data_IF_738689585515
#
_entry.id   IF_738689585515
#
_cell.length_a   1.000
_cell.length_b   1.000
_cell.length_c   1.000
_cell.angle_alpha   90.00
_cell.angle_beta   90.00
_cell.angle_gamma   90.00
#
_symmetry.space_group_name_H-M   'P 1'
#
loop_
_entity.id
_entity.type
_entity.pdbx_description
1 polymer ?
#
# COMPACT_ATOMS: atom_id res chain seq x y z
N UNK A 1 -29.95 -52.32 -29.08
CA UNK A 1 -29.13 -51.81 -27.56
C UNK A 1 -28.34 -50.67 -27.56
N UNK A 2 -27.50 -50.52 -28.79
CA UNK A 2 -26.19 -49.67 -28.37
C UNK A 2 -26.60 -48.12 -28.28
N UNK A 3 -27.87 -47.84 -28.65
CA UNK A 3 -28.38 -46.07 -28.05
C UNK A 3 -28.76 -46.30 -26.63
N UNK A 4 -29.15 -46.96 -25.99
CA UNK A 4 -29.62 -47.04 -25.00
C UNK A 4 -27.68 -46.81 -23.46
N UNK A 5 -27.65 -47.42 -24.09
CA UNK A 5 -26.36 -47.16 -23.19
C UNK A 5 -25.57 -45.45 -23.46
N UNK A 6 -25.79 -45.02 -24.71
CA UNK A 6 -25.80 -43.71 -25.01
C UNK A 6 -26.43 -42.63 -23.81
N UNK A 7 -27.68 -42.88 -23.81
CA UNK A 7 -29.02 -41.85 -22.79
C UNK A 7 -28.44 -42.69 -21.62
N UNK A 8 -27.92 -43.28 -20.94
CA UNK A 8 -27.05 -44.02 -19.72
C UNK A 8 -25.83 -43.24 -19.57
N UNK A 9 -25.24 -43.29 -20.49
CA UNK A 9 -23.73 -42.16 -20.53
C UNK A 9 -24.28 -40.50 -20.24
N UNK A 10 -24.82 -40.06 -20.95
CA UNK A 10 -25.11 -38.93 -20.67
C UNK A 10 -26.20 -38.58 -19.68
N UNK A 11 -27.04 -39.17 -19.21
CA UNK A 11 -27.65 -38.87 -17.77
C UNK A 11 -26.44 -39.24 -16.43
N UNK A 12 -25.51 -40.56 -16.55
CA UNK A 12 -24.45 -40.16 -15.65
C UNK A 12 -23.24 -38.92 -15.77
N UNK A 13 -23.15 -38.66 -17.10
CA UNK A 13 -22.41 -37.37 -16.97
C UNK A 13 -22.87 -36.04 -16.65
N UNK A 14 -24.29 -35.88 -16.86
CA UNK A 14 -25.04 -34.72 -16.07
C UNK A 14 -25.42 -34.42 -14.39
N UNK A 15 -25.17 -36.17 -13.60
CA UNK A 15 -24.70 -36.32 -12.15
C UNK A 15 -23.51 -36.01 -11.90
N UNK A 16 -22.54 -35.62 -12.61
CA UNK A 16 -21.34 -35.30 -12.13
C UNK A 16 -20.75 -33.55 -12.14
N UNK A 17 -21.85 -32.68 -12.32
CA UNK A 17 -21.23 -31.52 -12.28
C UNK A 17 -22.63 -30.90 -10.67
N UNK A 18 -23.22 -31.47 -9.91
CA UNK A 18 -23.12 -31.29 -8.61
C UNK A 18 -21.76 -30.95 -7.57
N UNK A 19 -21.00 -29.98 -8.45
CA UNK A 19 -19.87 -29.43 -7.05
C UNK A 19 -20.64 -28.69 -5.75
N UNK A 20 -20.34 -29.79 -5.31
CA UNK A 20 -20.57 -29.47 -3.29
C UNK A 20 -19.69 -28.15 -3.05
N UNK A 21 -20.06 -26.81 -3.71
CA UNK A 21 -19.45 -25.53 -3.23
C UNK A 21 -19.38 -25.19 -1.67
N UNK A 22 -20.00 -25.86 -0.20
CA UNK A 22 -19.11 -25.25 0.33
C UNK A 22 -18.22 -25.72 1.25
N UNK A 23 -17.59 -27.15 0.29
CA UNK A 23 -16.82 -27.58 1.40
C UNK A 23 -15.70 -26.93 1.28
N UNK A 24 -15.34 -26.27 -0.02
CA UNK A 24 -13.73 -25.70 0.33
C UNK A 24 -14.02 -24.02 0.90
N UNK A 25 -14.97 -23.54 1.49
CA UNK A 25 -15.28 -22.52 2.32
C UNK A 25 -15.08 -22.57 3.71
N UNK A 26 -13.63 -22.04 3.97
CA UNK A 26 -12.98 -22.19 5.16
C UNK A 26 -14.02 -21.55 6.39
N UNK A 27 -14.25 -22.28 7.23
CA UNK A 27 -15.41 -22.03 8.13
C UNK A 27 -14.99 -21.14 9.56
N UNK A 28 -13.70 -20.73 9.51
CA UNK A 28 -12.99 -19.76 10.25
C UNK A 28 -11.91 -19.06 9.22
N UNK A 29 -12.33 -17.75 8.59
CA UNK A 29 -12.23 -16.66 8.04
C UNK A 29 -11.01 -15.73 9.51
N UNK A 30 -9.94 -15.82 10.10
CA UNK A 30 -9.65 -14.66 10.50
C UNK A 30 -9.28 -13.52 10.12
N UNK A 31 -9.31 -13.03 8.83
CA UNK A 31 -8.92 -11.84 7.93
C UNK A 31 -10.47 -11.48 8.02
N UNK A 32 -9.66 -9.93 8.67
CA UNK A 32 -10.56 -9.23 8.10
C UNK A 32 -11.00 -8.65 6.90
N UNK A 33 -11.77 -9.17 6.12
CA UNK A 33 -12.76 -8.56 4.61
C UNK A 33 -12.49 -7.15 4.64
N UNK A 34 -12.56 -6.77 2.96
CA UNK A 34 -12.75 -5.44 2.47
C UNK A 34 -14.35 -5.37 3.16
N UNK A 35 -15.87 -5.61 3.15
CA UNK A 35 -16.63 -5.63 3.40
C UNK A 35 -16.90 -5.76 5.07
N UNK A 36 -16.46 -6.62 5.79
CA UNK A 36 -16.59 -6.13 7.50
C UNK A 36 -15.52 -4.85 7.74
N UNK A 37 -14.42 -4.42 6.96
CA UNK A 37 -13.61 -3.26 7.74
C UNK A 37 -14.47 -2.24 7.18
N UNK A 38 -14.75 -2.03 6.11
CA UNK A 38 -15.48 -1.01 5.62
C UNK A 38 -17.50 -0.58 6.25
N UNK A 39 -17.24 -1.85 6.30
CA UNK A 39 -18.80 -1.62 6.89
C UNK A 39 -19.58 -1.66 8.48
N UNK A 40 -18.04 -1.46 8.81
CA UNK A 40 -18.07 -0.91 10.78
C UNK A 40 -17.31 0.22 10.75
N UNK A 41 -17.91 1.72 11.78
CA UNK A 41 -17.09 3.07 11.27
C UNK A 41 -16.02 3.17 12.47
N UNK A 42 -16.04 2.07 13.19
CA UNK A 42 -14.38 1.65 14.16
C UNK A 42 -13.55 1.02 13.49
N UNK A 43 -13.66 0.39 12.67
CA UNK A 43 -12.53 -0.47 11.77
C UNK A 43 -12.67 0.63 10.76
N UNK A 44 -13.25 1.09 10.29
CA UNK A 44 -13.35 1.72 9.22
C UNK A 44 -12.09 3.23 9.73
N UNK A 45 -12.38 3.91 10.48
CA UNK A 45 -11.21 4.25 11.61
C UNK A 45 -9.88 3.95 11.40
N UNK A 46 -9.87 2.74 12.01
CA UNK A 46 -8.79 2.23 12.44
C UNK A 46 -8.33 1.94 11.08
N UNK A 47 -8.38 1.44 9.72
CA UNK A 47 -7.64 1.54 8.86
C UNK A 47 -7.14 2.89 8.37
N UNK A 48 -7.90 3.58 8.65
CA UNK A 48 -7.33 5.32 8.29
C UNK A 48 -5.95 5.57 9.06
N UNK A 49 -5.82 5.29 10.55
CA UNK A 49 -5.49 5.54 11.40
C UNK A 49 -4.09 4.31 11.19
N UNK A 50 -4.39 2.99 10.26
CA UNK A 50 -3.24 2.90 9.66
C UNK A 50 -2.25 3.20 8.45
N UNK A 51 -3.10 4.15 8.20
CA UNK A 51 -2.78 4.88 6.97
C UNK A 51 -1.45 6.02 7.54
N UNK A 52 -1.75 6.32 8.69
CA UNK A 52 -0.79 7.19 9.45
C UNK A 52 0.47 6.51 9.60
N UNK A 53 0.43 5.41 9.80
CA UNK A 53 1.68 4.39 10.09
C UNK A 53 2.66 4.35 9.40
N UNK A 54 2.26 4.86 8.07
CA UNK A 54 3.28 4.80 7.10
C UNK A 54 4.11 6.09 7.19
N UNK A 55 3.34 7.61 7.63
CA UNK A 55 4.28 8.11 8.36
C UNK A 55 5.68 7.78 8.58
N UNK A 56 6.91 8.60 8.22
CA UNK A 56 8.30 8.35 8.87
C UNK A 56 8.28 8.99 10.34
N UNK A 57 8.77 7.72 11.27
CA UNK A 57 8.92 8.49 12.74
C UNK A 57 10.09 9.35 12.69
N UNK A 58 9.51 10.45 13.24
CA UNK A 58 10.42 11.63 13.75
C UNK A 58 11.20 11.50 14.29
N UNK A 59 11.26 10.62 15.08
CA UNK A 59 12.40 10.02 16.53
C UNK A 59 13.38 9.07 16.07
N UNK A 60 12.70 8.35 15.06
CA UNK A 60 13.48 7.15 14.48
C UNK A 60 14.83 7.17 13.88
N UNK A 61 15.29 8.15 13.71
CA UNK A 61 17.06 8.45 13.54
C UNK A 61 17.93 8.89 15.10
N UNK A 62 16.95 9.18 16.41
CA UNK A 62 17.70 9.03 17.61
C UNK A 62 17.99 7.97 18.09
N UNK A 63 17.48 7.04 17.48
CA UNK A 63 17.61 5.75 17.80
C UNK A 63 18.41 4.31 16.76
N UNK A 64 19.54 5.05 16.20
CA UNK A 64 20.04 4.64 14.95
C UNK A 64 21.52 5.70 15.34
N UNK A 65 22.25 5.06 15.51
CA UNK A 65 23.74 5.67 15.55
C UNK A 65 24.19 6.39 14.29
N UNK A 66 23.67 5.72 13.21
CA UNK A 66 24.10 5.96 11.54
C UNK A 66 23.04 6.67 11.57
N UNK A 67 22.18 7.40 12.06
CA UNK A 67 21.52 9.11 11.53
C UNK A 67 22.06 9.90 12.61
N UNK A 68 22.05 9.40 13.72
CA UNK A 68 22.92 10.51 14.80
C UNK A 68 24.44 10.75 14.43
N UNK A 69 24.70 10.16 14.02
CA UNK A 69 26.06 10.01 13.52
C UNK A 69 26.60 10.64 12.09
N UNK A 70 25.40 10.54 11.18
CA UNK A 70 25.87 11.30 9.88
C UNK A 70 24.17 12.21 9.49
N UNK A 71 23.46 12.95 9.52
CA UNK A 71 22.31 13.75 9.37
C UNK A 71 22.57 13.39 7.84
N UNK A 72 20.63 13.54 7.42
CA UNK A 72 20.81 13.28 5.45
C UNK A 72 21.45 14.55 4.75
N UNK A 73 21.97 15.77 5.85
CA UNK A 73 22.13 16.59 5.04
C UNK A 73 23.84 16.33 4.61
N UNK A 74 24.64 15.64 5.20
CA UNK A 74 25.60 14.27 4.39
C UNK A 74 25.49 13.95 2.99
N UNK A 75 24.05 14.31 2.37
CA UNK A 75 23.84 13.83 0.99
C UNK A 75 24.45 15.33 0.10
N UNK A 76 24.66 16.37 0.66
CA UNK A 76 24.54 17.20 0.45
C UNK A 76 26.41 17.80 0.83
N UNK A 77 26.37 19.05 0.36
CA UNK A 77 27.60 20.25 0.83
C UNK A 77 27.23 20.93 2.15
N UNK A 78 26.65 20.63 2.52
CA UNK A 78 26.16 21.05 3.99
C UNK A 78 27.18 20.85 5.18
N UNK A 79 26.99 19.14 5.43
CA UNK A 79 27.44 18.66 5.93
C UNK A 79 28.64 17.16 5.16
N UNK A 80 29.37 16.60 6.02
CA UNK A 80 30.20 15.23 5.53
C UNK A 80 30.29 14.64 6.91
N UNK A 81 30.73 12.94 6.49
CA UNK A 81 30.67 12.34 7.98
C UNK A 81 32.05 12.23 8.07
N UNK A 82 32.39 12.24 9.01
CA UNK A 82 34.46 11.46 9.55
C UNK A 82 34.39 10.33 9.44
N UNK A 83 32.96 9.06 9.37
CA UNK A 83 33.02 7.86 9.07
C UNK A 83 32.66 7.32 7.91
N UNK A 84 33.42 6.60 7.01
CA UNK A 84 33.10 6.16 5.98
C UNK A 84 32.07 5.23 6.06
N UNK A 85 31.71 4.42 6.79
CA UNK A 85 30.38 4.12 6.95
C UNK A 85 29.17 4.13 7.16
N UNK A 86 29.26 5.17 7.23
CA UNK A 86 27.61 6.42 7.04
C UNK A 86 26.83 5.97 5.92
N UNK A 87 25.35 5.76 6.48
CA UNK A 87 24.50 5.42 4.98
C UNK A 87 24.72 6.30 3.64
N UNK A 88 25.09 7.88 4.44
CA UNK A 88 24.95 8.81 3.03
C UNK A 88 25.99 8.92 2.92
N UNK A 89 26.96 8.89 3.27
CA UNK A 89 28.68 8.76 2.43
C UNK A 89 28.42 8.04 1.03
N UNK A 90 27.58 7.18 0.80
CA UNK A 90 27.89 6.32 -0.46
C UNK A 90 26.97 7.19 -1.57
N UNK A 91 26.04 8.10 -1.05
CA UNK A 91 25.35 8.72 -1.83
C UNK A 91 26.73 10.26 -2.75
N UNK A 92 27.23 10.90 -1.62
CA UNK A 92 28.60 11.68 -1.72
C UNK A 92 29.74 10.76 -2.37
N UNK A 93 29.75 9.77 -2.71
CA UNK A 93 30.81 9.19 -3.38
C UNK A 93 30.32 8.51 -4.54
N UNK A 94 28.92 7.98 -4.90
CA UNK A 94 28.13 7.58 -5.72
C UNK A 94 28.71 6.28 -5.99
N UNK A 95 28.98 5.31 -4.76
CA UNK A 95 29.16 4.30 -4.66
C UNK A 95 28.22 3.20 -4.44
N UNK A 96 26.51 3.54 -4.56
CA UNK A 96 25.11 2.83 -4.37
C UNK A 96 25.24 2.08 -5.44
N UNK A 97 24.12 1.27 -5.10
CA UNK A 97 23.51 0.33 -6.71
C UNK A 97 22.18 0.88 -6.35
N UNK A 98 21.54 0.54 -7.06
CA UNK A 98 19.96 0.09 -7.40
C UNK A 98 19.08 -0.78 -5.78
N UNK A 99 20.06 -2.18 -6.00
CA UNK A 99 20.07 -2.80 -4.68
C UNK A 99 20.17 -2.68 -3.18
N UNK A 100 21.29 -0.99 -2.73
CA UNK A 100 21.65 -1.11 -1.55
C UNK A 100 21.46 0.82 -1.19
N UNK A 101 20.73 1.02 -2.35
CA UNK A 101 20.27 2.88 -1.90
C UNK A 101 19.77 3.05 -0.92
N UNK A 102 20.07 4.40 -0.37
CA UNK A 102 20.21 4.21 1.22
C UNK A 102 18.56 4.81 1.84
N UNK A 103 18.10 5.53 0.36
CA UNK A 103 16.74 6.11 0.27
C UNK A 103 15.75 4.89 -0.04
N UNK A 104 15.88 3.43 -0.62
CA UNK A 104 15.05 2.79 -0.64
C UNK A 104 14.05 2.47 0.60
N UNK A 105 14.18 1.97 1.68
CA UNK A 105 13.36 2.43 2.58
C UNK A 105 11.84 3.07 2.77
N UNK A 106 12.37 4.31 2.51
CA UNK A 106 10.79 5.21 1.55
C UNK A 106 10.03 4.65 0.81
N UNK A 107 10.88 4.09 -0.29
CA UNK A 107 9.92 4.33 -1.76
C UNK A 107 9.07 2.96 -1.11
N UNK A 108 9.47 1.84 -0.12
CA UNK A 108 8.68 0.66 0.37
C UNK A 108 7.51 1.12 1.08
N UNK A 109 7.74 2.45 1.82
CA UNK A 109 6.71 2.41 3.07
C UNK A 109 5.82 3.45 2.21
N UNK A 110 6.17 4.38 1.06
CA UNK A 110 5.14 5.35 0.20
C UNK A 110 4.40 4.23 -0.42
N UNK A 111 4.95 3.34 -1.60
CA UNK A 111 4.17 2.51 -2.40
C UNK A 111 2.85 2.05 -1.60
N UNK A 112 3.98 1.37 -0.41
CA UNK A 112 2.32 0.68 0.63
C UNK A 112 1.57 1.75 1.05
N UNK A 113 1.63 2.94 1.81
CA UNK A 113 0.90 3.69 1.90
C UNK A 113 0.16 4.24 0.52
N UNK A 114 0.60 4.56 -0.41
CA UNK A 114 -0.69 5.08 -1.44
C UNK A 114 -1.34 4.12 -1.65
N UNK A 115 -1.00 2.54 -1.64
CA UNK A 115 -1.76 1.11 -1.79
C UNK A 115 -2.89 1.35 -0.69
N UNK A 116 -3.14 1.47 0.09
CA UNK A 116 -3.37 1.68 1.30
C UNK A 116 -4.73 2.80 1.27
N UNK A 117 -3.69 3.50 0.97
CA UNK A 117 -4.79 5.25 0.70
C UNK A 117 -5.86 4.77 -0.41
N UNK A 118 -5.72 4.37 -1.73
CA UNK A 118 -6.21 4.01 -2.47
C UNK A 118 -7.30 3.20 -2.13
N UNK A 119 -7.29 1.91 -1.67
CA UNK A 119 -8.29 0.83 -0.64
C UNK A 119 -8.82 1.58 0.16
N UNK A 120 -8.60 2.69 0.86
CA UNK A 120 -9.56 3.59 1.80
C UNK A 120 -10.05 4.14 0.77
N UNK A 121 -9.66 5.56 0.12
CA UNK A 121 -10.59 5.89 -1.00
C UNK A 121 -12.16 5.32 -1.96
N UNK A 122 -11.00 4.03 -2.42
CA UNK A 122 -11.74 3.03 -2.56
C UNK A 122 -13.77 3.18 -1.91
N UNK A 123 -13.54 2.03 -1.04
CA UNK A 123 -14.24 1.73 0.14
C UNK A 123 -14.60 1.94 1.08
N UNK A 124 -14.62 3.69 1.66
CA UNK A 124 -15.08 4.28 2.21
C UNK A 124 -16.45 4.81 2.08
N UNK A 125 -17.37 4.73 2.92
CA UNK A 125 -18.80 4.97 2.55
C UNK A 125 -19.52 5.73 4.11
N UNK A 126 -19.99 7.14 3.15
CA UNK A 126 -20.64 7.78 3.67
C UNK A 126 -22.06 7.14 5.24
N UNK A 127 -22.32 6.67 4.89
CA UNK A 127 -23.31 5.40 5.62
C UNK A 127 -22.65 5.00 6.13
N UNK A 128 -21.57 4.20 6.58
CA UNK A 128 -21.17 3.59 7.21
C UNK A 128 -20.46 4.86 9.02
N UNK A 129 -19.89 6.01 8.87
CA UNK A 129 -19.20 6.82 8.60
C UNK A 129 -20.07 7.86 9.41
N UNK A 130 -20.40 8.05 8.61
CA UNK A 130 -21.67 9.86 9.28
C UNK A 130 -20.90 10.42 8.58
N UNK A 131 -21.87 11.34 8.02
CA UNK A 131 -21.54 12.65 7.08
C UNK A 131 -22.26 13.56 7.94
N UNK A 132 -22.90 14.07 9.12
CA UNK A 132 -23.75 14.81 9.94
C UNK A 132 -22.87 16.04 10.97
N UNK A 133 -23.20 17.10 10.51
CA UNK A 133 -22.81 18.07 11.52
C UNK A 133 -22.60 17.67 12.78
N UNK A 134 -22.29 17.90 13.46
CA UNK A 134 -22.90 18.34 15.34
C UNK A 134 -23.01 19.31 15.67
N UNK A 135 -23.38 19.86 16.70
CA UNK A 135 -23.25 21.13 17.37
C UNK A 135 -21.64 21.23 18.28
N UNK A 136 -21.49 22.30 17.66
CA UNK A 136 -20.21 22.65 18.25
C UNK A 136 -18.67 21.99 17.31
N UNK A 137 -19.27 21.07 16.17
CA UNK A 137 -18.13 20.26 15.69
C UNK A 137 -18.75 20.38 14.16
N UNK A 138 -18.44 21.07 13.56
CA UNK A 138 -18.40 20.90 11.88
C UNK A 138 -17.55 19.78 11.12
N UNK A 139 -17.66 18.48 11.84
CA UNK A 139 -16.01 18.03 11.41
C UNK A 139 -16.75 16.63 10.42
N UNK A 140 -18.05 17.55 9.81
CA UNK A 140 -18.40 16.25 8.47
C UNK A 140 -17.37 14.93 8.42
N UNK A 141 -17.09 14.25 8.97
CA UNK A 141 -16.55 13.26 9.70
C UNK A 141 -15.99 12.40 8.39
N UNK A 142 -17.22 11.88 7.24
CA UNK A 142 -16.80 11.26 5.78
C UNK A 142 -15.98 12.29 4.80
N UNK A 143 -16.50 13.56 4.79
CA UNK A 143 -15.73 14.20 3.98
C UNK A 143 -13.72 14.45 4.84
N UNK A 144 -14.04 15.01 5.83
CA UNK A 144 -12.82 14.63 6.70
C UNK A 144 -11.75 13.50 6.48
N UNK A 145 -12.22 12.41 6.48
CA UNK A 145 -11.65 11.18 6.48
C UNK A 145 -10.64 11.01 4.87
N UNK A 146 -12.38 11.30 3.89
CA UNK A 146 -11.17 11.36 2.51
C UNK A 146 -10.33 12.07 2.50
N UNK A 147 -10.66 13.82 2.89
CA UNK A 147 -9.24 14.38 2.55
C UNK A 147 -8.40 14.22 3.26
N UNK A 148 -8.35 13.48 4.31
CA UNK A 148 -7.09 13.08 5.42
C UNK A 148 -6.06 11.81 4.37
N UNK A 149 -7.28 10.79 4.14
CA UNK A 149 -6.87 9.80 3.07
C UNK A 149 -5.89 10.40 1.56
N UNK A 150 -6.81 11.97 1.25
CA UNK A 150 -6.48 12.08 -0.11
C UNK A 150 -4.59 13.13 0.02
N UNK A 151 -5.06 13.50 0.96
CA UNK A 151 -3.75 14.44 1.66
C UNK A 151 -2.33 13.95 1.54
N UNK A 152 -2.57 12.40 2.82
CA UNK A 152 -1.39 11.60 2.66
C UNK A 152 -1.35 10.61 1.75
N UNK A 153 -1.68 10.31 0.52
CA UNK A 153 -1.46 9.92 -0.55
C UNK A 153 -0.91 10.74 -1.57
N UNK A 154 -1.13 11.99 -1.66
CA UNK A 154 -0.58 12.80 -2.51
C UNK A 154 0.87 13.09 -1.26
N UNK A 155 1.09 13.18 0.05
CA UNK A 155 2.56 13.11 0.64
C UNK A 155 3.48 12.02 0.06
N UNK A 156 2.58 10.96 -0.03
CA UNK A 156 3.42 9.56 0.01
C UNK A 156 4.29 9.98 -1.78
N UNK A 157 3.41 10.44 -2.59
CA UNK A 157 3.39 10.87 -3.73
C UNK A 157 4.87 12.09 -4.49
N UNK A 158 4.48 12.35 -3.61
CA UNK A 158 5.43 13.95 -3.04
C UNK A 158 7.00 13.40 -2.71
N UNK A 159 7.25 12.98 -1.76
CA UNK A 159 8.29 11.93 -0.97
C UNK A 159 9.07 11.02 -2.15
N UNK A 160 8.20 10.64 -2.88
CA UNK A 160 8.45 9.23 -4.04
C UNK A 160 9.38 10.29 -5.11
N UNK A 161 8.53 11.30 -5.60
CA UNK A 161 8.63 12.15 -6.62
C UNK A 161 10.20 12.84 -6.20
N UNK A 162 10.31 13.53 -4.87
CA UNK A 162 11.07 14.48 -4.50
C UNK A 162 12.54 13.46 -4.27
N UNK A 163 12.51 12.02 -4.13
CA UNK A 163 13.87 11.13 -4.12
C UNK A 163 14.09 10.19 -5.53
N UNK A 164 13.31 10.23 -6.09
CA UNK A 164 13.60 9.12 -6.99
C UNK A 164 13.41 9.90 -8.47
N UNK A 165 12.50 10.86 -8.67
CA UNK A 165 11.86 11.66 -9.63
C UNK A 165 10.55 10.67 -10.40
N UNK A 166 11.00 10.26 -11.59
CA UNK A 166 10.05 9.25 -12.25
C UNK A 166 9.80 8.14 -11.33
N UNK A 167 8.58 8.69 -10.59
CA UNK A 167 7.75 7.74 -9.91
C UNK A 167 6.39 7.78 -10.60
N UNK A 168 5.77 6.29 -9.84
CA UNK A 168 4.27 5.73 -10.83
C UNK A 168 3.75 6.64 -10.21
N UNK A 169 2.47 7.27 -10.64
CA UNK A 169 1.41 8.26 -10.26
C UNK A 169 0.32 6.96 -10.10
N UNK A 170 0.10 5.85 -8.87
CA UNK A 170 -1.13 4.88 -8.49
C UNK A 170 -2.26 6.28 -8.53
N UNK A 171 -2.71 6.78 -8.99
CA UNK A 171 -4.19 7.50 -8.96
C UNK A 171 -5.54 6.83 -8.75
N UNK A 172 -5.08 5.66 -9.71
CA UNK A 172 -6.73 4.12 -9.35
C UNK A 172 -6.24 3.19 -9.04
N UNK A 173 -6.82 2.20 -8.62
CA UNK A 173 -6.45 0.74 -8.08
C UNK A 173 -6.61 0.34 -9.60
N UNK A 174 -5.96 0.01 -10.47
CA UNK A 174 -5.82 -0.67 -11.59
C UNK A 174 -5.53 -2.15 -11.17
N UNK A 175 -6.56 -3.25 -11.76
CA UNK A 175 -6.42 -4.72 -11.50
C UNK A 175 -5.06 -5.31 -11.64
N UNK A 176 -4.33 -4.42 -12.86
CA UNK A 176 -3.05 -4.57 -13.39
C UNK A 176 -1.84 -4.40 -13.28
N UNK A 177 -1.74 -3.80 -12.07
CA UNK A 177 -0.39 -2.46 -11.76
C UNK A 177 0.46 -3.80 -10.64
N UNK A 178 0.45 -5.06 -10.64
CA UNK A 178 0.80 -6.10 -9.91
C UNK A 178 1.78 -6.84 -10.38
N UNK A 179 2.70 -6.07 -11.45
CA UNK A 179 3.44 -6.50 -12.96
C UNK A 179 4.74 -5.79 -12.59
N UNK A 180 6.06 -6.23 -11.94
CA UNK A 180 7.44 -6.04 -12.70
C UNK A 180 7.55 -4.54 -13.17
N UNK A 181 8.32 -3.43 -12.39
CA UNK A 181 8.95 -3.23 -13.18
C UNK A 181 10.59 -3.62 -13.86
N UNK A 182 10.36 -4.26 -14.77
CA UNK A 182 11.84 -4.45 -15.76
C UNK A 182 11.61 -3.20 -16.35
N UNK A 183 12.82 -2.77 -16.26
CA UNK A 183 13.30 -1.70 -16.89
C UNK A 183 13.60 -2.20 -18.21
N UNK A 184 13.56 -1.15 -19.02
CA UNK A 184 14.44 -1.34 -20.47
C UNK A 184 16.01 -1.09 -20.18
N UNK A 185 16.52 -1.56 -20.15
CA UNK A 185 18.06 -1.72 -19.89
C UNK A 185 17.83 -2.01 -21.48
N UNK A 186 18.38 -1.07 -22.27
CA UNK A 186 19.79 -0.86 -23.80
C UNK A 186 19.24 -2.18 -24.45
N UNK A 187 18.72 -1.37 -25.24
CA UNK A 187 19.79 -2.05 -27.06
C UNK A 187 20.43 -0.83 -27.81
N UNK A 188 21.02 -1.55 -28.99
CA UNK A 188 22.27 -0.44 -29.25
C UNK A 188 21.96 0.54 -30.28
#
# INVERSE_FOLDING_TARGET
MKKVYIYIATALFLLIGSSCNDYLDKEYDASLSEKKTFGNPNLTRQFLANIYTNLPDGFAPLNDPQFTGASRDCMTDNATSWWSLHYYDKIGSDIYTAADHPLLGFWNVDVYGIRKCNVFLKNVQASVVGNNEKEGDDNRLYERYRAEATFLRALFHFDLISWFGNALLSLKMNRAHLLYSTSPILQP
#
